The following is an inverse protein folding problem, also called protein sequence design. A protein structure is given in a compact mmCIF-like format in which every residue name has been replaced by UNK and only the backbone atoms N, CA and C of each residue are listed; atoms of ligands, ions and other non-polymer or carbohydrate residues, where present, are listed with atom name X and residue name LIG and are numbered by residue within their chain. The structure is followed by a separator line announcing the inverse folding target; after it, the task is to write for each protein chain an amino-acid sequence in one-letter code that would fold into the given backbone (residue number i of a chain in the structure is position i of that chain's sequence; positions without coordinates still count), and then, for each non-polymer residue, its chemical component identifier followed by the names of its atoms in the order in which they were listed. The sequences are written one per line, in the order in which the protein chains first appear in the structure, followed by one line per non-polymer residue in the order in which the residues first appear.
data_IF_914193099374
#
_entry.id   IF_914193099374
#
_cell.length_a   1.000
_cell.length_b   1.000
_cell.length_c   1.000
_cell.angle_alpha   90.00
_cell.angle_beta   90.00
_cell.angle_gamma   90.00
#
_symmetry.space_group_name_H-M   'P 1'
#
loop_
_entity.id
_entity.type
_entity.pdbx_description
1 polymer ?
#
# COMPACT_ATOMS: atom_id res chain seq x y z
N UNK A 1 -15.66 -28.36 -6.20
CA UNK A 1 -15.18 -27.46 -6.83
C UNK A 1 -14.46 -26.44 -5.49
N UNK A 2 -13.62 -26.37 -5.27
CA UNK A 2 -12.81 -25.45 -3.72
C UNK A 2 -12.92 -24.32 -4.23
N UNK A 3 -13.96 -23.56 -3.75
CA UNK A 3 -13.57 -21.74 -4.07
C UNK A 3 -12.51 -21.13 -3.85
N UNK A 4 -11.55 -21.71 -2.56
CA UNK A 4 -10.41 -20.88 -2.63
C UNK A 4 -8.93 -21.06 -3.49
N UNK A 5 -9.07 -22.40 -3.93
CA UNK A 5 -7.89 -23.18 -4.96
C UNK A 5 -8.31 -22.31 -6.06
N UNK A 6 -10.01 -21.92 -6.37
CA UNK A 6 -10.36 -21.49 -8.30
C UNK A 6 -10.28 -19.92 -7.86
N UNK A 7 -10.52 -19.46 -6.93
CA UNK A 7 -9.82 -18.01 -6.56
C UNK A 7 -8.65 -17.49 -5.81
N UNK A 8 -7.30 -18.24 -5.80
CA UNK A 8 -6.54 -17.57 -5.30
C UNK A 8 -6.29 -16.59 -5.03
N UNK A 9 -6.49 -15.36 -5.56
CA UNK A 9 -6.44 -13.84 -5.28
C UNK A 9 -7.63 -13.58 -4.05
N UNK A 10 -9.05 -14.00 -4.10
CA UNK A 10 -9.34 -13.91 -2.97
C UNK A 10 -8.77 -14.53 -1.33
N UNK A 11 -8.05 -15.64 -1.51
CA UNK A 11 -7.22 -16.21 -0.41
C UNK A 11 -6.41 -15.67 -0.10
N UNK A 12 -5.52 -15.10 -1.39
CA UNK A 12 -4.21 -13.91 -0.70
C UNK A 12 -4.87 -12.79 -0.15
N UNK A 13 -5.92 -12.11 -0.48
CA UNK A 13 -7.19 -10.86 0.27
C UNK A 13 -7.51 -11.39 1.38
N UNK A 14 -7.96 -12.45 1.66
CA UNK A 14 -8.34 -12.79 3.52
C UNK A 14 -7.17 -13.49 4.09
N UNK A 15 -6.49 -13.65 3.50
CA UNK A 15 -5.03 -13.85 4.24
C UNK A 15 -4.40 -13.01 5.18
N UNK A 16 -4.38 -11.45 4.19
CA UNK A 16 -4.52 -9.97 4.80
C UNK A 16 -5.01 -9.84 5.78
N UNK A 17 -6.23 -10.50 5.92
CA UNK A 17 -7.38 -9.57 7.33
C UNK A 17 -6.98 -9.88 8.72
N UNK A 18 -5.95 -10.97 9.10
CA UNK A 18 -5.91 -11.45 10.34
C UNK A 18 -4.66 -10.21 10.58
N UNK A 19 -3.59 -9.88 9.90
CA UNK A 19 -2.83 -8.69 9.86
C UNK A 19 -3.59 -7.71 10.09
N UNK A 20 -4.39 -7.12 9.12
CA UNK A 20 -5.14 -5.94 9.93
C UNK A 20 -5.69 -5.71 10.93
N UNK A 21 -6.38 -7.41 11.12
CA UNK A 21 -7.30 -7.15 12.70
C UNK A 21 -6.43 -6.76 13.59
N UNK A 22 -5.07 -7.56 13.81
CA UNK A 22 -3.74 -7.68 14.72
C UNK A 22 -3.31 -6.06 14.73
N UNK A 23 -3.14 -5.29 13.74
CA UNK A 23 -2.83 -3.81 13.63
C UNK A 23 -4.06 -2.94 13.97
N UNK A 24 -5.30 -3.36 14.15
CA UNK A 24 -6.47 -2.43 14.91
C UNK A 24 -6.25 -2.66 15.97
N UNK A 25 -6.29 -4.15 16.85
CA UNK A 25 -6.12 -4.38 18.24
C UNK A 25 -4.81 -3.57 18.90
N UNK A 26 -3.85 -3.96 17.99
CA UNK A 26 -2.44 -2.88 18.54
C UNK A 26 -2.04 -1.34 18.67
N UNK A 27 -2.82 -0.75 17.61
CA UNK A 27 -2.99 0.48 17.51
C UNK A 27 -3.48 1.75 17.97
N UNK A 28 -3.92 0.86 19.46
CA UNK A 28 -4.77 2.01 20.27
C UNK A 28 -5.32 3.32 19.95
N UNK A 29 -5.04 4.39 20.09
CA UNK A 29 -5.38 5.69 19.61
C UNK A 29 -5.30 5.67 17.96
N UNK A 30 -4.54 4.76 17.18
CA UNK A 30 -4.18 5.63 15.96
C UNK A 30 -5.30 4.75 15.42
N UNK A 31 -6.51 3.36 15.95
CA UNK A 31 -7.26 3.06 15.25
C UNK A 31 -7.87 3.56 13.98
N UNK A 32 -8.38 4.74 13.85
CA UNK A 32 -9.04 5.72 12.71
C UNK A 32 -8.35 6.17 12.27
N UNK A 33 -7.09 6.38 12.34
CA UNK A 33 -6.00 6.88 11.25
C UNK A 33 -5.72 5.54 10.61
N UNK A 34 -5.33 4.21 10.85
CA UNK A 34 -5.52 3.07 10.12
C UNK A 34 -6.64 2.96 9.00
N UNK A 35 -7.67 2.95 9.80
CA UNK A 35 -8.95 3.36 9.17
C UNK A 35 -9.19 4.24 8.42
N UNK A 36 -8.72 5.24 8.03
CA UNK A 36 -8.67 6.24 7.09
C UNK A 36 -7.66 6.04 6.27
N UNK A 37 -6.68 5.42 6.42
CA UNK A 37 -5.93 4.94 5.64
C UNK A 37 -5.99 3.83 4.42
N UNK A 38 -6.58 3.05 5.49
CA UNK A 38 -7.43 2.15 4.44
C UNK A 38 -8.63 2.18 3.67
N UNK A 39 -9.27 3.14 3.61
CA UNK A 39 -10.44 3.53 3.03
C UNK A 39 -9.27 4.46 1.69
N UNK A 40 -8.58 5.52 1.90
CA UNK A 40 -7.81 5.96 1.38
C UNK A 40 -7.64 5.21 0.23
N UNK A 41 -6.64 4.18 0.05
CA UNK A 41 -6.18 3.34 -0.78
C UNK A 41 -7.04 2.55 -1.46
N UNK A 42 -8.30 1.92 -0.17
CA UNK A 42 -9.13 1.62 -1.38
C UNK A 42 -9.99 2.35 -2.57
N UNK A 43 -10.13 3.59 -2.36
CA UNK A 43 -10.39 4.29 -3.39
C UNK A 43 -9.37 4.84 -4.42
N UNK A 44 -8.46 4.50 -4.32
CA UNK A 44 -6.80 4.28 -5.61
C UNK A 44 -6.66 3.06 -5.67
N UNK A 45 -7.52 2.14 -5.60
CA UNK A 45 -7.22 0.64 -5.53
C UNK A 45 -8.13 0.34 -7.22
N UNK A 46 -9.17 1.65 -6.99
CA UNK A 46 -10.65 1.20 -7.75
C UNK A 46 -10.13 1.58 -9.65
N UNK A 47 -9.22 2.16 -9.62
CA UNK A 47 -8.86 2.89 -11.23
C UNK A 47 -7.90 1.27 -11.72
N UNK A 48 -7.80 0.42 -10.92
CA UNK A 48 -6.70 -1.04 -11.54
C UNK A 48 -8.07 -1.76 -12.48
N UNK A 49 -8.99 -1.54 -12.58
CA UNK A 49 -10.09 -2.34 -13.61
C UNK A 49 -10.01 -1.45 -14.72
N UNK A 50 -9.11 -0.48 -15.03
CA UNK A 50 -8.46 0.00 -16.50
C UNK A 50 -7.13 -0.36 -16.67
N UNK A 51 -6.63 -1.45 -16.07
CA UNK A 51 -5.47 -2.05 -16.71
C UNK A 51 -5.77 -3.26 -17.08
N UNK A 52 -5.07 -3.42 -18.10
CA UNK A 52 -5.85 -4.62 -19.54
C UNK A 52 -4.89 -5.75 -19.16
N UNK A 53 -3.46 -5.48 -18.50
CA UNK A 53 -2.85 -7.34 -17.94
C UNK A 53 -3.03 -8.23 -17.42
N UNK A 54 -3.30 -9.48 -17.70
CA UNK A 54 -3.90 -10.48 -17.01
C UNK A 54 -3.35 -10.05 -15.32
N UNK A 55 -2.37 -9.97 -15.08
CA UNK A 55 -1.74 -9.53 -13.97
C UNK A 55 -2.57 -8.91 -12.95
N UNK A 56 -3.14 -7.65 -13.48
CA UNK A 56 -4.24 -6.82 -13.06
C UNK A 56 -5.59 -7.08 -12.54
N UNK A 57 -5.85 -8.46 -13.45
CA UNK A 57 -7.46 -9.00 -14.03
C UNK A 57 -7.49 -10.62 -13.15
N UNK A 58 -7.46 -10.58 -12.15
CA UNK A 58 -7.54 -12.37 -11.53
C UNK A 58 -8.50 -12.62 -12.07
N UNK A 59 -8.90 -13.82 -11.50
CA UNK A 59 -10.36 -14.44 -11.24
C UNK A 59 -11.15 -14.10 -10.15
N UNK A 60 -11.86 -13.32 -10.38
CA UNK A 60 -12.73 -12.97 -9.41
C UNK A 60 -14.48 -13.46 -8.97
N UNK A 61 -14.82 -13.62 -8.10
CA UNK A 61 -16.35 -13.84 -7.84
C UNK A 61 -17.21 -12.63 -8.38
N UNK A 62 -17.91 -13.34 -8.78
CA UNK A 62 -18.86 -12.75 -9.94
C UNK A 62 -18.22 -12.06 -11.43
N UNK A 63 -16.97 -12.18 -11.60
CA UNK A 63 -15.93 -11.78 -12.79
C UNK A 63 -16.31 -10.39 -13.33
N UNK A 64 -16.82 -9.62 -12.10
CA UNK A 64 -16.65 -7.92 -12.34
C UNK A 64 -15.06 -7.48 -12.62
N UNK A 65 -14.95 -6.19 -13.37
CA UNK A 65 -13.59 -5.73 -13.47
C UNK A 65 -13.20 -5.01 -12.31
N UNK A 66 -14.36 -4.76 -10.73
CA UNK A 66 -13.48 -4.84 -9.62
C UNK A 66 -14.51 -5.18 -8.91
N UNK A 67 -13.72 -6.49 -7.77
CA UNK A 67 -14.35 -7.53 -6.60
C UNK A 67 -14.22 -7.09 -5.28
N UNK A 68 -14.76 -8.03 -4.76
CA UNK A 68 -15.09 -7.49 -3.19
C UNK A 68 -13.02 -7.83 -2.88
N UNK A 69 -12.38 -8.78 -3.36
CA UNK A 69 -11.25 -8.94 -3.22
C UNK A 69 -10.33 -7.51 -3.44
N UNK A 70 -10.47 -6.47 -4.17
CA UNK A 70 -9.96 -5.73 -4.14
C UNK A 70 -9.94 -4.30 -3.60
N UNK A 71 -11.47 -4.43 -3.04
CA UNK A 71 -12.04 -3.85 -1.89
C UNK A 71 -11.28 -4.24 -1.01
N UNK A 72 -11.18 -5.56 -0.26
CA UNK A 72 -10.11 -6.52 0.86
C UNK A 72 -8.78 -6.27 0.28
N UNK A 73 -8.07 -6.57 -0.42
CA UNK A 73 -6.73 -6.18 -0.28
C UNK A 73 -6.33 -4.89 -0.55
N UNK A 74 -7.28 -3.97 -1.02
CA UNK A 74 -6.80 -2.17 -1.16
C UNK A 74 -6.61 -1.75 -0.16
N UNK A 75 -8.02 -1.98 1.25
CA UNK A 75 -8.23 -2.05 2.25
C UNK A 75 -6.99 -2.29 3.45
N UNK A 76 -6.85 -3.56 3.29
CA UNK A 76 -5.48 -4.31 3.62
C UNK A 76 -4.38 -3.68 3.83
N UNK A 77 -3.76 -3.36 2.04
CA UNK A 77 -2.62 -3.07 2.09
C UNK A 77 -2.18 -1.14 2.88
N UNK A 78 -3.07 -0.45 2.39
CA UNK A 78 -3.39 0.84 2.95
C UNK A 78 -3.27 0.89 4.38
N UNK A 79 -4.15 -0.29 5.00
CA UNK A 79 -4.14 -0.60 6.82
C UNK A 79 -3.13 -0.90 7.47
N UNK A 80 -2.58 -1.91 6.51
CA UNK A 80 -0.62 -2.24 7.35
C UNK A 80 0.01 -1.33 6.92
N UNK A 81 0.19 -0.76 5.29
CA UNK A 81 1.15 0.22 5.58
C UNK A 81 1.52 1.29 6.69
N UNK A 82 0.26 1.78 6.89
CA UNK A 82 0.02 2.93 7.84
C UNK A 82 0.43 2.79 9.29
N UNK A 83 -0.26 1.06 9.23
CA UNK A 83 0.50 0.83 10.77
C UNK A 83 1.71 0.45 10.95
N UNK A 84 2.30 -0.13 9.78
CA UNK A 84 3.88 -0.47 9.89
C UNK A 84 4.84 0.81 9.73
N UNK A 85 4.15 1.96 9.61
CA UNK A 85 4.64 3.85 9.39
C UNK A 85 4.78 4.04 10.60
N UNK A 86 3.79 3.56 12.03
CA UNK A 86 3.55 4.43 12.74
C UNK A 86 3.79 3.59 14.01
N UNK A 87 3.84 2.34 13.79
CA UNK A 87 4.63 1.52 14.90
C UNK A 87 5.93 1.94 15.49
N UNK A 88 6.81 2.12 15.08
CA UNK A 88 8.23 2.52 16.00
C UNK A 88 7.83 3.52 16.70
N UNK A 89 7.17 4.57 16.04
CA UNK A 89 6.87 6.11 16.62
C UNK A 89 5.63 6.30 17.66
N UNK A 90 4.90 5.16 18.20
CA UNK A 90 3.52 5.47 18.53
C UNK A 90 3.67 6.08 19.97
N UNK A 91 4.44 6.72 20.56
CA UNK A 91 4.75 7.82 21.75
C UNK A 91 5.14 9.14 21.07
N UNK A 92 5.59 9.31 20.19
CA UNK A 92 6.30 10.39 19.41
C UNK A 92 5.02 10.94 18.17
N UNK A 93 4.72 10.09 18.19
CA UNK A 93 3.34 10.53 16.74
C UNK A 93 1.93 11.19 17.61
N UNK A 94 2.12 12.18 16.38
CA UNK A 94 0.53 12.55 16.78
C UNK A 94 -0.11 13.15 15.87
N UNK A 95 -1.37 13.30 15.60
CA UNK A 95 -2.31 12.75 14.46
C UNK A 95 -3.57 14.31 14.58
N UNK A 96 -3.29 15.46 13.92
CA UNK A 96 -4.04 16.89 13.86
C UNK A 96 -5.12 17.25 12.49
N UNK A 97 -4.66 16.18 11.92
CA UNK A 97 -5.71 16.63 10.71
C UNK A 97 -7.00 16.38 11.21
N UNK A 98 -8.00 17.19 10.27
CA UNK A 98 -9.24 17.72 10.52
C UNK A 98 -9.90 16.71 9.29
N UNK A 99 -10.99 15.75 9.23
CA UNK A 99 -11.47 15.24 8.07
C UNK A 99 -11.83 15.89 6.46
N UNK A 100 -12.18 17.08 6.89
CA UNK A 100 -12.94 18.14 5.49
C UNK A 100 -11.16 18.37 5.19
N UNK A 101 -9.91 19.02 5.65
CA UNK A 101 -8.79 19.15 5.22
C UNK A 101 -8.37 17.70 4.60
N UNK A 102 -8.04 16.76 5.04
CA UNK A 102 -7.74 15.58 4.73
C UNK A 102 -8.22 15.18 3.49
N UNK A 103 -9.85 15.13 3.31
CA UNK A 103 -10.28 14.80 2.32
C UNK A 103 -9.68 15.85 1.22
N UNK A 104 -9.78 16.96 1.24
CA UNK A 104 -9.01 18.14 -0.09
C UNK A 104 -7.98 17.33 -0.21
N UNK A 105 -6.84 17.16 0.87
CA UNK A 105 -5.74 16.68 0.56
C UNK A 105 -5.84 15.34 -0.17
N UNK A 106 -6.43 14.66 0.03
CA UNK A 106 -6.42 13.34 -0.49
C UNK A 106 -7.07 13.26 -1.67
N UNK A 107 -8.23 13.96 -2.00
CA UNK A 107 -8.59 14.35 -3.59
C UNK A 107 -7.08 14.95 -4.01
N UNK A 108 -6.83 15.87 -3.74
CA UNK A 108 -5.63 16.49 -5.01
C UNK A 108 -4.19 15.73 -4.57
N UNK A 109 -4.08 14.99 -3.85
CA UNK A 109 -2.65 13.64 -4.26
C UNK A 109 -3.48 12.91 -5.20
N UNK A 110 -5.20 12.38 -5.08
CA UNK A 110 -5.54 11.44 -5.74
C UNK A 110 -5.51 11.87 -7.30
N UNK A 111 -6.38 13.13 -7.76
CA UNK A 111 -6.45 13.93 -9.01
C UNK A 111 -4.57 13.70 -9.44
N UNK A 112 -4.14 14.97 -8.19
CA UNK A 112 -2.83 14.49 -9.15
C UNK A 112 -1.92 13.46 -9.55
N UNK A 113 -2.09 12.97 -8.91
CA UNK A 113 -1.37 11.30 -9.19
C UNK A 113 -2.08 10.88 -10.15
N UNK A 114 -3.38 10.13 -10.53
CA UNK A 114 -3.97 9.95 -11.52
C UNK A 114 -3.73 10.34 -13.11
N UNK A 115 -3.76 11.46 -13.03
CA UNK A 115 -3.09 12.55 -14.11
C UNK A 115 -1.60 12.28 -14.43
N UNK A 116 -0.80 12.13 -13.40
CA UNK A 116 0.13 11.94 -13.64
C UNK A 116 0.57 10.05 -14.27
N UNK A 117 0.13 9.37 -14.07
CA UNK A 117 -0.35 7.92 -14.58
C UNK A 117 -0.79 8.10 -15.69
N UNK A 118 -2.18 8.61 -15.96
CA UNK A 118 -2.44 8.61 -17.27
C UNK A 118 -1.47 9.58 -18.32
N UNK A 119 -0.55 10.33 -17.99
CA UNK A 119 0.52 11.32 -18.74
C UNK A 119 1.53 10.55 -18.87
N UNK A 120 2.23 9.79 -17.62
CA UNK A 120 2.95 8.47 -18.20
C UNK A 120 3.25 7.16 -18.89
N UNK A 121 1.34 6.85 -18.87
CA UNK A 121 0.94 5.96 -20.19
C UNK A 121 1.57 6.20 -21.29
N UNK A 122 1.34 7.85 -21.87
CA UNK A 122 1.63 7.85 -22.99
C UNK A 122 3.21 8.03 -23.27
N UNK A 123 4.04 8.15 -22.37
CA UNK A 123 5.39 7.72 -22.80
C UNK A 123 5.72 5.87 -22.37
N UNK A 124 5.48 5.80 -21.60
CA UNK A 124 5.79 3.85 -21.18
C UNK A 124 4.77 3.32 -21.01
N UNK A 125 4.08 2.51 -22.30
CA UNK A 125 3.09 1.52 -22.25
C UNK A 125 2.36 0.73 -21.38
N UNK A 126 3.44 -0.06 -20.66
CA UNK A 126 3.58 -0.80 -19.62
C UNK A 126 3.29 -0.22 -18.51
N UNK A 127 2.19 -0.82 -17.74
CA UNK A 127 1.44 -0.28 -17.00
C UNK A 127 2.43 0.01 -15.51
N UNK A 128 2.87 -1.21 -14.93
CA UNK A 128 3.85 -0.92 -13.71
C UNK A 128 4.73 -0.41 -14.09
N UNK A 129 5.78 -0.41 -14.97
CA UNK A 129 6.65 1.04 -14.80
C UNK A 129 6.18 2.36 -14.84
N UNK A 130 5.26 2.26 -15.19
CA UNK A 130 4.62 3.94 -15.71
C UNK A 130 4.25 4.16 -13.88
N UNK A 131 2.90 2.97 -13.48
CA UNK A 131 3.06 3.47 -11.93
C UNK A 131 3.93 3.36 -11.16
N UNK A 132 5.22 3.03 -10.95
CA UNK A 132 6.34 2.67 -10.35
C UNK A 132 7.14 4.31 -10.52
N UNK A 133 6.87 5.03 -11.61
CA UNK A 133 7.71 6.15 -12.02
C UNK A 133 7.01 7.39 -11.30
N UNK A 134 6.04 7.47 -11.42
CA UNK A 134 4.78 8.25 -10.46
C UNK A 134 4.94 7.63 -8.76
N UNK A 135 4.79 6.87 -8.55
CA UNK A 135 5.29 6.60 -6.96
C UNK A 135 6.13 7.21 -6.57
N UNK A 136 7.86 7.08 -7.56
CA UNK A 136 8.72 7.48 -7.05
C UNK A 136 8.64 9.18 -7.43
N UNK A 137 7.99 9.65 -7.89
CA UNK A 137 7.89 11.50 -8.43
C UNK A 137 7.48 11.67 -7.24
N UNK A 138 6.27 11.17 -6.69
CA UNK A 138 5.30 11.45 -5.55
C UNK A 138 5.71 11.53 -4.48
N UNK A 139 6.81 9.92 -4.02
CA UNK A 139 7.87 10.00 -2.98
C UNK A 139 8.46 11.83 -2.86
N UNK A 140 9.01 11.60 -3.90
CA UNK A 140 10.25 12.95 -4.00
C UNK A 140 9.54 14.42 -3.38
N UNK A 141 8.09 14.21 -4.03
CA UNK A 141 7.27 15.78 -4.22
C UNK A 141 7.05 16.00 -2.74
N UNK A 142 6.46 14.41 -2.26
CA UNK A 142 5.81 14.63 -0.88
C UNK A 142 6.90 14.77 0.55
N UNK A 143 8.44 14.07 0.48
CA UNK A 143 9.24 14.18 1.20
C UNK A 143 9.76 15.60 0.99
N UNK A 144 10.00 15.95 0.00
CA UNK A 144 10.43 17.24 -0.12
C UNK A 144 9.39 18.28 0.90
N UNK A 145 8.26 18.33 0.58
CA UNK A 145 7.38 19.08 1.05
C UNK A 145 6.92 18.81 2.67
N UNK A 146 7.29 17.45 3.09
CA UNK A 146 6.82 17.17 4.39
C UNK A 146 7.88 16.05 4.77
N UNK A 147 9.19 16.37 5.08
CA UNK A 147 10.04 15.89 5.88
C UNK A 147 10.15 15.40 6.76
N UNK A 148 9.19 15.41 8.09
CA UNK A 148 9.06 14.88 8.73
C UNK A 148 7.95 13.94 8.72
N UNK A 149 7.77 13.62 7.58
CA UNK A 149 6.87 12.04 7.68
C UNK A 149 7.82 11.02 6.62
N UNK A 150 9.22 11.50 6.90
CA UNK A 150 10.17 10.62 5.76
C UNK A 150 10.68 9.48 6.92
N UNK A 151 10.74 9.72 8.06
CA UNK A 151 10.96 8.25 9.14
C UNK A 151 10.13 7.01 9.18
N UNK A 152 8.67 7.69 9.37
CA UNK A 152 7.71 6.86 9.34
C UNK A 152 7.55 6.17 8.07
N UNK A 153 8.03 6.79 6.94
CA UNK A 153 7.82 6.30 5.45
C UNK A 153 9.15 4.89 5.14
N UNK A 154 10.12 5.67 5.70
CA UNK A 154 10.98 4.51 6.00
C UNK A 154 10.81 3.03 6.87
N UNK A 155 10.16 3.37 7.72
CA UNK A 155 9.49 2.23 8.93
C UNK A 155 8.38 1.57 7.51
N UNK A 156 8.25 2.40 7.12
CA UNK A 156 6.63 1.37 6.49
C UNK A 156 7.39 -0.06 5.25
N UNK A 157 8.99 1.53 4.44
CA UNK A 157 9.35 0.66 3.37
C UNK A 157 9.88 -0.48 4.18
N UNK A 158 10.46 -0.63 5.07
CA UNK A 158 11.36 -2.14 5.66
C UNK A 158 10.27 -2.91 6.66
N UNK A 159 9.26 -2.72 7.11
CA UNK A 159 7.87 -3.58 7.64
C UNK A 159 7.35 -4.06 7.00
N UNK A 160 6.77 -3.09 6.27
CA UNK A 160 5.99 -4.11 5.20
C UNK A 160 6.09 -5.17 3.87
N UNK A 161 6.96 -4.46 3.36
CA UNK A 161 7.61 -5.69 2.28
C UNK A 161 7.74 -6.92 3.26
N UNK A 162 8.45 -7.01 4.27
CA UNK A 162 8.52 -7.97 5.23
C UNK A 162 6.84 -8.98 5.31
N UNK A 163 6.33 -8.59 5.98
CA UNK A 163 4.98 -9.13 6.20
C UNK A 163 3.77 -9.12 5.10
N UNK A 164 3.76 -8.17 3.57
CA UNK A 164 3.45 -9.06 2.10
C UNK A 164 4.35 -9.85 1.42
N UNK A 165 5.27 -10.09 1.95
CA UNK A 165 6.26 -11.50 1.45
C UNK A 165 5.38 -12.06 2.64
N UNK A 166 5.37 -12.69 3.53
CA UNK A 166 4.87 -13.54 4.24
C UNK A 166 3.39 -13.92 4.21
N UNK A 167 2.40 -13.07 3.55
CA UNK A 167 1.51 -13.36 2.77
C UNK A 167 1.89 -14.01 1.56
N UNK A 168 2.07 -13.41 0.60
CA UNK A 168 3.00 -14.19 -0.82
C UNK A 168 3.22 -16.02 -0.37
N UNK A 169 4.43 -15.88 0.56
CA UNK A 169 4.89 -17.29 0.90
C UNK A 169 3.76 -18.24 1.02
N UNK A 170 3.02 -18.01 2.23
CA UNK A 170 1.99 -18.37 2.86
C UNK A 170 0.74 -18.97 1.71
N UNK A 171 0.57 -17.79 0.87
CA UNK A 171 -0.48 -17.93 -0.25
C UNK A 171 -0.15 -19.41 -1.17
N UNK A 172 1.21 -19.13 -1.68
CA UNK A 172 2.09 -19.86 -2.59
C UNK A 172 2.67 -21.33 -2.05
N UNK A 173 2.17 -21.56 -0.78
CA UNK A 173 2.34 -22.83 0.19
C UNK A 173 0.85 -23.44 0.27
N UNK A 174 -0.28 -22.34 -0.02
CA UNK A 174 -1.75 -23.25 0.05
C UNK A 174 -1.84 -23.52 -1.13
N UNK A 175 -1.22 -22.80 -2.35
CA UNK A 175 -1.61 -22.93 -3.72
C UNK A 175 -0.55 -23.09 -4.42
N UNK A 176 -0.13 -24.09 -4.96
CA UNK A 176 1.15 -24.10 -5.27
C UNK A 176 1.74 -23.67 -7.38
N UNK A 177 2.45 -22.91 -7.73
CA UNK A 177 2.18 -22.20 -9.07
C UNK A 177 1.61 -20.54 -8.67
N UNK A 178 1.52 -20.36 -7.40
CA UNK A 178 0.61 -18.73 -7.11
C UNK A 178 1.39 -17.52 -7.47
N UNK A 179 2.99 -17.82 -7.93
CA UNK A 179 3.72 -16.87 -7.77
C UNK A 179 4.03 -16.95 -9.28
N UNK A 180 3.02 -17.71 -10.50
CA UNK A 180 3.17 -17.97 -11.96
C UNK A 180 2.69 -16.65 -12.44
N UNK A 181 1.49 -15.74 -11.80
CA UNK A 181 0.51 -15.10 -12.06
C UNK A 181 1.56 -13.97 -12.59
N UNK A 182 2.91 -13.75 -12.14
CA UNK A 182 3.77 -12.87 -12.30
C UNK A 182 4.55 -13.49 -13.35
N UNK A 183 4.48 -14.26 -14.21
CA UNK A 183 5.54 -14.37 -15.79
C UNK A 183 5.22 -14.04 -16.70
N UNK A 184 4.05 -12.32 -16.81
CA UNK A 184 3.67 -12.42 -17.84
C UNK A 184 4.95 -11.54 -18.72
N UNK A 185 4.71 -11.63 -20.23
CA UNK A 185 5.76 -10.57 -20.84
C UNK A 185 5.57 -9.44 -20.55
N UNK A 186 4.61 -8.69 -20.24
CA UNK A 186 4.29 -7.14 -19.48
C UNK A 186 5.63 -7.04 -18.27
N UNK A 187 5.54 -8.62 -17.46
CA UNK A 187 6.61 -8.18 -16.17
C UNK A 187 7.92 -8.31 -17.09
N UNK A 188 9.17 -7.76 -15.40
CA UNK A 188 10.25 -7.59 -15.91
C UNK A 188 11.42 -9.43 -15.84
N UNK A 189 10.37 -10.44 -15.05
CA UNK A 189 10.98 -11.60 -15.26
C UNK A 189 11.98 -11.86 -14.56
N UNK A 190 13.19 -11.55 -13.74
CA UNK A 190 13.60 -11.93 -12.57
C UNK A 190 13.10 -12.02 -11.33
N UNK A 191 13.11 -13.11 -10.71
CA UNK A 191 12.97 -13.40 -9.63
C UNK A 191 14.03 -13.65 -8.42
N UNK A 192 13.37 -12.95 -7.06
CA UNK A 192 14.42 -13.13 -5.64
C UNK A 192 13.80 -14.21 -4.52
N UNK A 193 14.61 -15.18 -4.25
CA UNK A 193 13.74 -16.12 -3.48
C UNK A 193 12.39 -16.45 -4.00
N UNK A 194 12.11 -16.47 -5.00
CA UNK A 194 11.12 -17.02 -5.61
C UNK A 194 10.42 -15.86 -5.86
N UNK A 195 10.01 -14.65 -5.52
CA UNK A 195 9.25 -13.65 -5.84
C UNK A 195 9.56 -12.35 -6.71
N UNK A 196 9.18 -12.04 -7.68
CA UNK A 196 9.28 -11.46 -8.38
C UNK A 196 10.20 -10.31 -8.42
N UNK A 197 10.81 -9.98 -8.86
CA UNK A 197 12.18 -8.81 -8.73
C UNK A 197 11.14 -7.52 -8.30
N UNK A 198 10.08 -6.94 -9.64
CA UNK A 198 9.40 -6.27 -9.92
C UNK A 198 8.21 -6.62 -9.00
N UNK A 199 7.67 -7.05 -8.24
CA UNK A 199 6.77 -7.26 -6.86
C UNK A 199 7.64 -6.15 -5.89
N UNK A 200 8.53 -6.78 -5.28
CA UNK A 200 9.41 -6.73 -4.61
C UNK A 200 9.43 -5.04 -4.83
N UNK A 201 9.92 -4.43 -5.88
CA UNK A 201 10.20 -2.91 -6.14
C UNK A 201 8.81 -2.14 -6.14
N UNK A 202 7.65 -2.69 -6.33
CA UNK A 202 6.28 -2.02 -6.28
C UNK A 202 6.02 -2.10 -4.84
N UNK A 203 6.04 -2.95 -4.23
CA UNK A 203 5.25 -3.38 -2.60
C UNK A 203 6.47 -2.00 -1.88
N UNK A 204 7.48 -1.91 -2.09
CA UNK A 204 8.75 -1.11 -1.28
C UNK A 204 8.53 0.56 -1.68
N UNK A 205 8.38 0.99 -2.98
CA UNK A 205 7.69 1.88 -3.63
C UNK A 205 6.74 2.44 -3.01
N UNK A 206 5.40 1.32 -3.41
CA UNK A 206 4.22 1.78 -2.83
C UNK A 206 3.76 2.28 -1.12
N UNK A 207 4.51 1.25 -0.48
CA UNK A 207 4.38 1.11 1.10
C UNK A 207 4.99 2.76 1.45
N UNK A 208 6.67 2.95 0.96
CA UNK A 208 6.99 4.32 1.52
C UNK A 208 6.21 5.34 0.55
N UNK A 209 5.66 5.36 -0.52
CA UNK A 209 4.88 6.32 -1.04
C UNK A 209 3.39 6.32 -0.28
N UNK A 210 2.92 5.35 -0.15
CA UNK A 210 2.05 5.53 0.17
C UNK A 210 1.62 6.16 2.31
N UNK A 211 3.07 5.82 2.64
CA UNK A 211 2.53 6.05 4.26
C UNK A 211 2.89 7.88 3.87
N UNK A 212 3.74 8.36 3.33
CA UNK A 212 3.66 9.62 2.96
C UNK A 212 2.51 10.40 2.72
N UNK A 213 1.79 9.75 1.67
CA UNK A 213 0.17 10.39 1.20
C UNK A 213 -0.73 10.08 2.61
N UNK A 214 -0.86 8.86 3.32
CA UNK A 214 -1.48 8.69 4.20
C UNK A 214 -1.55 9.76 5.59
N UNK A 215 -0.13 9.61 5.72
CA UNK A 215 0.63 10.48 7.19
C UNK A 215 0.25 12.46 6.48
N UNK A 216 0.35 12.69 5.14
CA UNK A 216 -0.61 13.63 5.12
C UNK A 216 -1.80 14.10 4.88
N UNK A 217 -2.68 12.80 4.59
CA UNK A 217 -3.96 13.23 5.01
C UNK A 217 -4.45 13.12 5.89
N UNK A 218 -4.11 12.60 7.22
CA UNK A 218 -4.66 12.19 8.82
C UNK A 218 -3.64 13.53 9.02
N UNK A 219 -3.04 14.48 8.58
CA UNK A 219 -2.08 15.25 9.41
C UNK A 219 -1.30 14.65 10.70
N UNK A 220 -0.39 13.74 10.41
CA UNK A 220 0.44 13.04 10.92
C UNK A 220 2.06 14.05 10.68
N UNK A 221 2.56 13.90 12.62
CA UNK A 221 3.58 14.26 12.99
C UNK A 221 4.16 13.74 13.51
N UNK A 222 5.56 13.27 13.40
CA UNK A 222 6.45 13.15 14.86
C UNK A 222 7.31 13.84 15.65
N UNK A 223 7.19 13.86 16.65
CA UNK A 223 7.85 14.45 17.52
C UNK A 223 9.17 14.68 18.28
N UNK A 224 9.82 15.28 17.77
CA UNK A 224 10.97 15.15 18.44
C UNK A 224 10.82 14.74 20.07
N UNK A 225 11.86 13.13 20.26
CA UNK A 225 11.70 13.01 21.72
C UNK A 225 12.10 13.98 22.82
N UNK A 226 11.22 13.95 23.63
CA UNK A 226 11.12 15.06 24.59
C UNK A 226 12.72 15.11 25.68
N UNK A 227 13.09 16.80 25.13
CA UNK A 227 14.20 16.46 25.68
C UNK A 227 14.26 16.37 27.63
N UNK A 228 14.74 15.64 27.70
CA UNK A 228 15.25 15.10 29.37
C UNK A 228 15.95 16.35 29.98
N UNK A 229 15.05 17.81 30.65
CA UNK A 229 15.85 18.44 31.53
C UNK A 229 16.44 17.90 32.26
N UNK A 230 17.90 17.59 32.22
CA UNK A 230 18.93 17.53 33.69
C UNK A 230 18.19 18.34 34.52
N UNK A 231 17.58 18.12 35.16
CA UNK A 231 17.72 18.85 36.81
C UNK A 231 19.18 18.71 37.25
N UNK A 232 20.13 19.77 37.20
CA UNK A 232 21.00 19.65 37.86
C UNK A 232 20.88 19.96 39.52
#
# INVERSE_FOLDING_TARGET
MNLLADHPYLLSSLLGVPGVLIAFAAAGQFRTSIFVAGLVNTLYGLPVASFDAPYWTPNRIGGFPVGVEDVIVSFSLGAGVWFAAILPFGRQMTITGRWPEGLARFAWIGVGGMAFVLLARMIVPVYMPALLLVMIAMAFVLGWLRPHLLPPALAALLVYPVYYAAILYLTEAIVPGFFDIWDGPELWGPRLFGLPVEEIVFVAAFSFTFALIAGTVVGARVQPPARVRREG
#
